data_IF_412415601922
#
_entry.id   IF_412415601922
#
_cell.length_a   1.000
_cell.length_b   1.000
_cell.length_c   1.000
_cell.angle_alpha   90.00
_cell.angle_beta   90.00
_cell.angle_gamma   90.00
#
_symmetry.space_group_name_H-M   'P 1'
#
loop_
_entity.id
_entity.type
_entity.pdbx_description
1 polymer ?
#
# COMPACT_ATOMS: atom_id res chain seq x y z
N UNK A 1 2.86 -11.16 33.83
CA UNK A 1 2.33 -10.31 32.62
C UNK A 1 3.41 -11.08 31.65
N UNK A 2 3.40 -11.97 30.55
CA UNK A 2 4.22 -12.79 29.70
C UNK A 2 3.95 -11.94 28.84
N UNK A 3 4.83 -10.98 28.61
CA UNK A 3 5.19 -10.50 27.05
C UNK A 3 5.04 -10.95 25.87
N UNK A 4 4.17 -11.36 24.97
CA UNK A 4 4.11 -12.21 23.68
C UNK A 4 4.81 -11.60 22.78
N UNK A 5 5.74 -12.22 22.31
CA UNK A 5 6.82 -12.50 21.69
C UNK A 5 5.98 -11.45 20.19
N UNK A 6 5.72 -10.60 19.78
CA UNK A 6 5.28 -9.65 18.41
C UNK A 6 6.52 -10.49 17.47
N UNK A 7 6.32 -11.78 16.66
CA UNK A 7 7.05 -12.06 15.46
C UNK A 7 7.08 -11.26 14.56
N UNK A 8 7.85 -10.19 14.35
CA UNK A 8 8.64 -9.09 13.42
C UNK A 8 8.07 -9.64 12.23
N UNK A 9 7.52 -9.11 11.00
CA UNK A 9 6.81 -9.83 9.99
C UNK A 9 8.10 -9.13 8.95
N UNK A 10 9.16 -9.50 8.06
CA UNK A 10 10.14 -9.23 7.79
C UNK A 10 9.84 -9.87 6.14
N UNK A 11 10.21 -9.88 5.49
CA UNK A 11 10.48 -9.55 3.46
C UNK A 11 11.18 -8.64 2.98
N UNK A 12 11.65 -9.52 2.09
CA UNK A 12 12.26 -8.54 0.84
C UNK A 12 11.36 -8.06 0.01
N UNK A 13 10.08 -8.38 0.01
CA UNK A 13 9.03 -8.24 -1.04
C UNK A 13 7.74 -7.64 -0.46
N UNK A 14 7.32 -6.63 -0.76
CA UNK A 14 5.76 -6.89 -0.07
C UNK A 14 5.38 -6.63 -1.54
N UNK A 15 3.79 -6.78 -1.97
CA UNK A 15 2.69 -6.22 -2.79
C UNK A 15 1.73 -5.00 -2.09
N UNK A 16 1.53 -4.20 -2.64
CA UNK A 16 0.69 -3.30 -1.88
C UNK A 16 -0.03 -2.62 -2.62
N UNK A 17 -1.30 -2.04 -1.99
CA UNK A 17 -2.44 -0.93 -2.59
C UNK A 17 -2.80 0.32 -1.66
N UNK A 18 -2.74 0.84 -1.88
CA UNK A 18 -3.32 2.41 -1.41
C UNK A 18 -4.70 2.63 -2.58
N UNK A 19 -5.53 2.49 -1.47
CA UNK A 19 -6.84 2.72 -1.89
C UNK A 19 -7.58 4.78 -1.63
N UNK A 20 -8.14 4.86 -2.44
CA UNK A 20 -8.33 6.53 -3.10
C UNK A 20 -7.12 7.27 -2.34
N UNK A 21 -5.83 7.19 -3.65
CA UNK A 21 -4.74 7.70 -3.02
C UNK A 21 -4.56 9.53 -3.07
N UNK A 22 -5.61 10.25 -3.83
CA UNK A 22 -5.94 11.32 -4.01
C UNK A 22 -7.11 11.95 -3.71
N UNK A 23 -6.81 12.74 -2.91
CA UNK A 23 -8.34 13.93 -2.74
C UNK A 23 -8.88 14.15 -4.10
N UNK A 24 -10.13 14.02 -4.36
CA UNK A 24 -11.18 14.03 -5.11
C UNK A 24 -12.27 14.66 -5.10
N UNK A 25 -13.24 15.09 -6.10
CA UNK A 25 -14.19 16.08 -5.45
C UNK A 25 -15.78 14.85 -4.83
N UNK A 26 -15.39 14.13 -5.24
CA UNK A 26 -16.34 12.83 -4.50
C UNK A 26 -15.70 12.50 -2.61
N UNK A 27 -14.90 12.94 -2.42
CA UNK A 27 -14.42 12.45 -1.63
C UNK A 27 -14.99 14.06 -0.15
N UNK A 28 -15.97 12.88 0.84
CA UNK A 28 -16.44 13.88 1.43
C UNK A 28 -15.66 14.62 2.84
N UNK A 29 -15.20 15.68 2.80
CA UNK A 29 -13.98 16.76 3.64
C UNK A 29 -15.39 17.05 4.68
N UNK A 30 -14.83 17.00 5.55
CA UNK A 30 -15.49 17.15 7.14
C UNK A 30 -14.51 18.19 7.86
N UNK A 31 -14.95 19.41 8.37
CA UNK A 31 -14.17 20.35 9.15
C UNK A 31 -14.38 20.43 10.45
N UNK A 32 -13.46 20.02 11.28
CA UNK A 32 -13.42 19.23 12.32
C UNK A 32 -13.72 20.74 13.44
N UNK A 33 -13.52 21.49 13.06
CA UNK A 33 -14.10 22.65 13.96
C UNK A 33 -15.69 23.40 13.93
N UNK A 34 -16.27 22.33 12.74
CA UNK A 34 -17.99 22.93 12.49
C UNK A 34 -18.58 21.51 12.64
N UNK A 35 -18.56 20.41 13.34
CA UNK A 35 -18.98 19.32 13.52
C UNK A 35 -19.92 19.26 13.78
N UNK A 36 -21.23 18.16 13.54
CA UNK A 36 -22.76 18.24 14.30
C UNK A 36 -22.61 17.44 15.22
N UNK A 37 -23.42 17.92 16.15
CA UNK A 37 -23.66 16.92 17.08
C UNK A 37 -23.92 15.47 17.04
N UNK A 38 -23.92 15.11 15.89
CA UNK A 38 -23.94 13.55 14.98
C UNK A 38 -22.55 13.15 14.76
N UNK A 39 -21.95 13.97 14.38
CA UNK A 39 -20.79 13.74 13.64
C UNK A 39 -19.75 13.53 14.91
N UNK A 40 -19.93 14.47 15.64
CA UNK A 40 -19.11 14.05 16.92
C UNK A 40 -18.96 13.02 17.42
N UNK A 41 -20.02 11.89 17.90
CA UNK A 41 -20.36 11.08 17.69
C UNK A 41 -19.20 9.71 17.36
N UNK A 42 -18.72 10.09 16.12
CA UNK A 42 -18.55 9.23 15.23
C UNK A 42 -16.45 9.25 14.93
N UNK A 43 -16.38 10.65 15.69
CA UNK A 43 -14.66 11.10 15.85
C UNK A 43 -14.23 9.83 16.29
N UNK A 44 -13.11 9.68 15.62
CA UNK A 44 -12.09 8.10 15.84
C UNK A 44 -10.73 9.23 16.29
N UNK A 45 -9.93 8.63 16.98
CA UNK A 45 -8.54 8.65 17.10
C UNK A 45 -7.97 8.52 16.04
N UNK A 46 -7.42 9.88 15.16
CA UNK A 46 -6.72 9.92 14.02
C UNK A 46 -5.45 8.54 13.61
N UNK A 47 -5.33 8.36 12.28
CA UNK A 47 -3.82 7.73 12.12
C UNK A 47 -2.59 8.14 13.02
N UNK A 48 -2.00 7.99 12.81
CA UNK A 48 -0.65 8.45 13.36
C UNK A 48 0.30 8.53 12.10
N UNK A 49 0.40 9.68 11.52
CA UNK A 49 0.93 10.44 10.65
C UNK A 49 2.20 11.42 10.52
N UNK A 50 2.73 10.95 12.09
CA UNK A 50 3.86 11.44 12.42
C UNK A 50 5.24 11.55 12.09
N UNK A 51 4.98 10.41 11.22
CA UNK A 51 6.48 10.19 10.24
C UNK A 51 6.55 10.85 8.91
N UNK A 52 5.08 11.19 8.44
CA UNK A 52 4.75 12.07 7.04
C UNK A 52 4.18 13.55 7.15
N UNK A 53 4.28 13.65 8.58
CA UNK A 53 3.86 15.13 8.84
C UNK A 53 4.98 16.00 9.31
N UNK A 54 6.31 15.71 8.55
CA UNK A 54 6.96 16.49 8.51
C UNK A 54 7.37 17.54 7.73
N UNK A 55 8.07 18.43 8.18
CA UNK A 55 7.66 19.40 6.62
C UNK A 55 8.68 19.21 5.78
N UNK A 56 9.71 18.15 5.40
CA UNK A 56 10.12 18.09 4.21
C UNK A 56 8.80 16.94 3.44
N UNK A 57 8.00 16.44 3.80
CA UNK A 57 7.05 16.05 3.31
C UNK A 57 5.33 16.43 2.91
N UNK A 58 5.31 18.05 3.15
CA UNK A 58 4.55 18.78 2.81
C UNK A 58 4.03 18.58 1.11
N UNK A 59 5.28 18.46 0.70
CA UNK A 59 5.14 18.73 -0.94
C UNK A 59 4.06 17.63 -1.47
N UNK A 60 4.23 16.45 -0.60
CA UNK A 60 3.89 15.08 -0.94
C UNK A 60 2.20 14.64 -1.01
N UNK A 61 1.81 15.58 -0.06
CA UNK A 61 0.47 15.02 0.64
C UNK A 61 -0.65 16.39 1.42
N UNK A 62 -1.48 16.46 1.23
CA UNK A 62 -2.35 17.07 1.67
C UNK A 62 -3.10 16.27 2.65
N UNK A 63 -3.85 16.70 3.88
CA UNK A 63 -4.42 16.22 5.01
C UNK A 63 -5.16 16.86 5.32
N UNK A 64 -6.11 16.02 5.56
CA UNK A 64 -7.84 15.92 5.88
C UNK A 64 -8.84 15.58 6.47
N UNK A 65 -9.51 16.14 6.70
CA UNK A 65 -10.41 14.92 7.82
C UNK A 65 -11.82 14.69 6.75
N UNK A 66 -12.14 13.21 7.03
CA UNK A 66 -13.13 12.74 6.40
C UNK A 66 -13.95 12.03 6.87
N UNK A 67 -15.50 11.78 6.38
CA UNK A 67 -16.64 11.03 6.74
C UNK A 67 -16.48 9.90 6.14
N UNK A 68 -16.10 8.62 6.66
CA UNK A 68 -16.24 7.32 6.31
C UNK A 68 -16.48 6.16 6.81
N UNK A 69 -17.39 5.26 6.08
CA UNK A 69 -18.34 4.23 6.60
C UNK A 69 -16.98 3.24 7.54
N UNK A 70 -17.84 2.60 8.82
CA UNK A 70 -16.99 1.51 9.36
C UNK A 70 -17.20 0.54 8.87
N UNK A 71 -16.89 -0.30 8.52
CA UNK A 71 -16.94 -2.22 8.37
C UNK A 71 -16.27 -2.72 9.18
N UNK A 72 -17.07 -3.96 9.35
CA UNK A 72 -16.80 -5.49 10.14
C UNK A 72 -17.27 -6.75 9.47
N UNK A 73 -16.13 -7.47 9.23
CA UNK A 73 -16.48 -8.52 8.40
C UNK A 73 -17.59 -8.06 6.68
N UNK A 74 -17.38 -7.12 5.96
CA UNK A 74 -18.13 -7.02 5.02
C UNK A 74 -19.60 -6.03 5.35
N UNK A 75 -19.89 -5.75 6.47
CA UNK A 75 -21.60 -5.02 7.04
C UNK A 75 -20.52 -3.56 7.19
N UNK A 76 -21.77 -2.54 6.64
CA UNK A 76 -21.37 -1.32 7.58
C UNK A 76 -21.87 -1.31 8.59
N UNK A 77 -21.32 -1.08 9.48
CA UNK A 77 -21.86 -0.73 11.35
C UNK A 77 -21.83 0.29 11.93
N UNK A 78 -21.19 1.64 11.07
CA UNK A 78 -21.75 3.24 11.57
C UNK A 78 -20.67 3.56 10.80
N UNK A 79 -20.62 5.26 11.41
CA UNK A 79 -19.93 6.27 10.68
C UNK A 79 -18.37 5.81 11.17
N UNK A 80 -17.11 6.80 10.66
CA UNK A 80 -16.13 7.45 11.51
C UNK A 80 -15.95 8.82 10.80
N UNK A 81 -15.27 9.84 11.55
CA UNK A 81 -14.23 10.64 11.00
C UNK A 81 -13.04 11.08 11.47
N UNK A 82 -12.27 10.67 10.49
CA UNK A 82 -11.07 11.08 11.09
C UNK A 82 -9.91 11.58 10.26
N UNK A 83 -8.75 12.38 10.54
CA UNK A 83 -7.75 12.67 9.48
C UNK A 83 -7.41 11.39 8.64
N UNK A 84 -7.28 12.41 7.31
CA UNK A 84 -6.33 11.09 6.54
C UNK A 84 -5.16 12.39 5.65
N UNK A 85 -4.54 10.84 5.39
CA UNK A 85 -3.36 11.63 3.86
C UNK A 85 -3.65 11.64 2.45
N UNK A 86 -3.31 12.53 1.29
CA UNK A 86 -3.51 12.21 0.61
C UNK A 86 -1.93 12.69 -0.40
N UNK A 87 -1.93 11.71 -1.58
CA UNK A 87 -0.92 12.42 -2.22
C UNK A 87 -1.46 13.85 -2.82
N UNK A 88 -1.05 14.25 -3.50
CA UNK A 88 -1.28 15.66 -3.96
C UNK A 88 -1.71 15.21 -5.88
N UNK A 89 -0.60 14.39 -6.06
CA UNK A 89 -0.90 13.91 -7.45
C UNK A 89 -0.06 12.67 -7.53
N UNK A 90 -0.25 11.93 -9.14
CA UNK A 90 -0.03 10.09 -9.72
C UNK A 90 1.74 10.75 -9.81
N UNK A 91 2.10 11.76 -9.62
CA UNK A 91 3.47 12.00 -10.37
C UNK A 91 4.48 12.15 -9.16
N UNK A 92 3.47 12.67 -8.18
CA UNK A 92 3.65 13.32 -6.49
C UNK A 92 3.76 11.49 -6.02
N UNK A 93 3.32 11.24 -6.22
CA UNK A 93 3.62 9.63 -5.55
C UNK A 93 4.63 9.11 -5.82
N UNK A 94 5.37 9.62 -7.33
CA UNK A 94 6.76 9.00 -7.89
C UNK A 94 7.88 9.59 -7.07
N UNK A 95 7.83 10.54 -7.39
CA UNK A 95 8.94 11.63 -6.57
C UNK A 95 8.81 11.03 -5.15
N UNK A 96 7.77 11.24 -4.55
CA UNK A 96 7.58 10.27 -3.04
C UNK A 96 8.65 8.94 -2.58
N UNK A 97 8.31 8.05 -3.37
CA UNK A 97 8.97 6.93 -3.32
C UNK A 97 10.24 6.92 -3.63
N UNK A 98 10.87 7.40 -4.58
CA UNK A 98 12.29 7.94 -4.60
C UNK A 98 12.82 8.06 -3.56
N UNK A 99 11.86 9.05 -2.47
CA UNK A 99 12.68 9.80 -1.76
C UNK A 99 13.12 8.26 -0.18
N UNK A 100 12.39 7.22 -0.58
CA UNK A 100 12.59 6.37 0.40
C UNK A 100 14.03 5.26 0.41
N UNK A 101 14.87 5.49 1.11
CA UNK A 101 16.38 4.95 0.78
C UNK A 101 16.01 3.64 0.75
N UNK A 102 15.24 3.11 1.84
CA UNK A 102 15.60 1.34 1.64
C UNK A 102 14.68 0.91 0.42
N UNK A 103 14.43 1.45 -0.19
CA UNK A 103 13.47 0.77 -1.71
C UNK A 103 14.30 0.59 -2.96
N UNK A 104 14.23 -0.63 -3.20
CA UNK A 104 16.11 -0.63 -3.81
C UNK A 104 14.74 -0.74 -5.51
N UNK A 105 13.57 -1.08 -5.53
CA UNK A 105 12.67 -1.37 -6.91
C UNK A 105 11.47 -1.19 -6.57
N UNK A 106 10.66 -0.51 -7.16
CA UNK A 106 9.04 -0.60 -7.12
C UNK A 106 8.45 -0.14 -8.19
N UNK A 107 7.59 -0.51 -8.37
CA UNK A 107 6.38 -0.48 -9.50
C UNK A 107 4.80 0.31 -8.79
N UNK A 108 4.10 0.61 -9.57
CA UNK A 108 2.88 0.59 -9.61
C UNK A 108 1.79 1.15 -10.71
N UNK A 109 0.84 1.23 -10.77
CA UNK A 109 -0.62 1.26 -11.73
C UNK A 109 -1.41 1.57 -11.11
N UNK A 110 -2.10 2.82 -11.47
CA UNK A 110 -3.11 3.52 -10.84
C UNK A 110 -4.53 3.17 -11.69
N UNK A 111 -5.66 1.78 -10.92
CA UNK A 111 -5.92 1.14 -11.22
C UNK A 111 -7.67 1.53 -10.75
N UNK A 112 -8.99 0.66 -11.41
CA UNK A 112 -10.16 1.08 -10.62
C UNK A 112 -10.99 -0.42 -10.66
N UNK A 113 -11.10 -0.94 -9.64
CA UNK A 113 -11.63 -2.31 -8.83
C UNK A 113 -13.00 -2.62 -9.71
N UNK A 114 -13.67 -3.25 -9.49
CA UNK A 114 -14.62 -3.56 -9.76
C UNK A 114 -15.95 -3.18 -9.50
N UNK A 115 -15.71 -2.62 -8.40
CA UNK A 115 -16.63 -1.77 -7.22
C UNK A 115 -16.58 -0.22 -7.65
N UNK A 116 -15.92 -0.25 -8.40
CA UNK A 116 -15.35 1.56 -9.13
C UNK A 116 -14.28 2.34 -7.55
N UNK A 117 -13.67 1.57 -6.89
CA UNK A 117 -12.95 1.66 -5.98
C UNK A 117 -11.47 2.39 -6.98
N UNK A 118 -11.04 3.59 -7.18
CA UNK A 118 -9.71 4.13 -7.41
C UNK A 118 -8.25 3.22 -6.61
N UNK A 119 -7.34 3.32 -6.54
CA UNK A 119 -6.18 2.50 -5.88
C UNK A 119 -4.57 2.49 -6.80
N UNK A 120 -4.14 2.67 -6.16
CA UNK A 120 -2.74 2.45 -6.76
C UNK A 120 -2.08 1.23 -6.30
N UNK A 121 -1.98 0.15 -7.43
CA UNK A 121 -1.46 -1.49 -7.11
C UNK A 121 -0.45 -1.56 -7.40
N UNK A 122 0.61 -1.63 -6.66
CA UNK A 122 2.05 -1.84 -6.79
C UNK A 122 2.45 -2.77 -5.88
N UNK A 123 3.95 -3.38 -6.35
CA UNK A 123 5.23 -3.93 -5.73
C UNK A 123 6.25 -3.56 -5.23
N UNK A 124 7.01 -3.70 -4.41
CA UNK A 124 8.51 -3.17 -3.69
C UNK A 124 9.66 -4.11 -3.57
N UNK A 125 10.46 -4.08 -3.76
CA UNK A 125 11.72 -4.89 -3.55
C UNK A 125 12.92 -4.07 -2.71
N UNK A 126 13.36 -5.28 -1.53
CA UNK A 126 14.17 -4.25 -0.62
C UNK A 126 15.72 -5.67 -0.83
N UNK A 127 17.01 -4.57 -1.10
CA UNK A 127 17.83 -5.72 -1.02
C UNK A 127 17.86 -6.49 0.46
N UNK A 128 17.30 -5.81 1.32
CA UNK A 128 17.85 -6.70 2.82
C UNK A 128 16.04 -6.69 3.29
N UNK A 129 15.59 -8.09 3.97
CA UNK A 129 14.29 -7.75 4.43
C UNK A 129 13.83 -6.88 5.61
N UNK A 130 12.45 -6.23 5.24
CA UNK A 130 12.47 -5.20 5.84
C UNK A 130 11.20 -5.27 6.51
N UNK A 131 10.94 -4.50 7.75
CA UNK A 131 10.34 -4.74 8.80
C UNK A 131 8.96 -4.42 8.19
N UNK A 132 7.34 -5.01 8.60
CA UNK A 132 6.39 -4.38 7.71
C UNK A 132 5.74 -3.09 8.13
N UNK A 133 6.04 -2.90 9.43
CA UNK A 133 5.62 -1.60 10.31
C UNK A 133 6.24 -0.53 9.92
N UNK A 134 7.53 -0.99 9.49
CA UNK A 134 9.15 0.50 9.24
C UNK A 134 8.32 0.70 7.97
N UNK A 135 8.03 -0.36 7.01
CA UNK A 135 7.53 -0.18 5.36
C UNK A 135 5.81 1.08 6.00
N UNK A 136 4.95 0.50 6.42
CA UNK A 136 3.59 0.64 6.64
C UNK A 136 3.77 2.29 7.51
N UNK A 137 4.92 2.41 8.47
CA UNK A 137 4.54 3.82 8.93
C UNK A 137 5.21 5.44 7.73
N UNK A 138 5.70 5.11 6.48
CA UNK A 138 6.23 5.98 6.00
C UNK A 138 4.70 5.79 4.55
N UNK A 139 3.98 5.13 4.52
CA UNK A 139 2.86 5.38 3.76
C UNK A 139 1.80 5.61 4.01
N UNK A 140 0.99 6.61 3.80
CA UNK A 140 -0.19 6.69 4.41
C UNK A 140 -1.56 5.98 3.74
N UNK A 141 -1.85 5.23 4.87
CA UNK A 141 -3.55 4.27 4.66
C UNK A 141 -2.72 2.96 3.08
N UNK A 142 -1.27 2.69 3.27
CA UNK A 142 -1.00 1.25 2.73
C UNK A 142 -1.26 0.04 3.29
N UNK A 143 -2.16 -0.74 2.29
CA UNK A 143 -1.82 -2.13 2.58
C UNK A 143 -1.00 -3.30 2.12
N UNK A 144 -0.62 -3.70 2.92
CA UNK A 144 0.65 -4.65 2.09
C UNK A 144 0.58 -5.90 2.61
N UNK A 145 1.07 -6.89 1.47
CA UNK A 145 0.82 -8.28 1.37
C UNK A 145 2.38 -8.70 1.47
N UNK A 146 2.54 -10.02 1.74
CA UNK A 146 4.33 -10.26 1.69
C UNK A 146 4.42 -11.03 0.14
N UNK A 147 4.79 -10.90 -0.49
CA UNK A 147 4.82 -11.92 -1.86
C UNK A 147 5.46 -12.82 -1.37
N UNK A 148 5.18 -14.14 -2.09
CA UNK A 148 6.19 -15.53 -2.11
C UNK A 148 5.65 -15.70 -4.02
N UNK A 149 5.84 -14.81 -4.59
CA UNK A 149 6.03 -15.03 -6.23
C UNK A 149 7.61 -14.77 -6.51
N UNK A 150 7.64 -14.94 -7.48
CA UNK A 150 8.59 -14.22 -8.61
C UNK A 150 8.63 -12.50 -8.52
N UNK A 151 9.96 -12.02 -8.65
CA UNK A 151 10.12 -10.89 -8.86
C UNK A 151 9.29 -10.44 -10.10
N UNK A 152 9.52 -10.93 -11.45
CA UNK A 152 9.12 -10.61 -12.51
C UNK A 152 7.14 -10.68 -12.51
N UNK A 153 6.76 -11.96 -11.55
CA UNK A 153 5.28 -12.59 -11.49
C UNK A 153 4.57 -10.89 -11.17
N UNK A 154 5.21 -10.61 -9.56
CA UNK A 154 4.59 -9.69 -9.21
C UNK A 154 4.88 -8.19 -9.97
N UNK A 155 5.51 -7.61 -10.67
CA UNK A 155 5.46 -7.06 -11.44
C UNK A 155 4.47 -6.81 -13.14
N UNK A 156 4.66 -8.37 -13.19
CA UNK A 156 3.42 -8.41 -14.49
C UNK A 156 2.30 -8.36 -13.55
N UNK A 157 1.79 -8.44 -12.55
CA UNK A 157 0.99 -8.22 -11.87
C UNK A 157 0.24 -6.92 -11.79
N UNK A 158 1.16 -6.10 -11.53
CA UNK A 158 0.94 -4.09 -11.65
C UNK A 158 0.90 -4.07 -13.04
N UNK A 159 0.62 -4.97 -14.11
CA UNK A 159 0.46 -4.00 -15.25
C UNK A 159 -0.70 -4.26 -16.03
N UNK A 160 -1.90 -4.82 -15.48
CA UNK A 160 -2.83 -5.19 -15.93
C UNK A 160 -3.42 -3.95 -16.75
N UNK A 161 -3.64 -4.29 -18.02
CA UNK A 161 -4.39 -3.35 -18.84
C UNK A 161 -6.19 -3.09 -18.95
N UNK A 162 -6.90 -4.41 -18.44
CA UNK A 162 -7.99 -4.41 -17.71
C UNK A 162 -8.60 -3.23 -16.53
N UNK A 163 -7.86 -3.24 -15.51
CA UNK A 163 -8.04 -2.27 -14.78
C UNK A 163 -7.70 -1.45 -14.72
N UNK A 164 -7.00 -0.55 -15.38
CA UNK A 164 -5.70 0.70 -15.45
C UNK A 164 -6.67 1.81 -15.83
N UNK A 165 -6.60 2.67 -15.13
CA UNK A 165 -6.93 4.01 -15.39
C UNK A 165 -6.43 5.03 -16.22
N UNK A 166 -7.10 5.08 -17.51
CA UNK A 166 -6.75 6.05 -19.06
C UNK A 166 -6.32 6.89 -18.64
N UNK A 167 -5.13 7.47 -18.94
CA UNK A 167 -3.87 8.81 -18.88
C UNK A 167 -2.70 8.19 -17.60
N UNK A 168 -3.09 7.44 -17.06
CA UNK A 168 -2.16 7.14 -16.08
C UNK A 168 -1.07 5.81 -16.62
N UNK A 169 0.01 6.42 -16.64
CA UNK A 169 1.07 5.03 -17.22
C UNK A 169 1.70 4.38 -16.31
N UNK A 170 1.67 3.26 -16.44
CA UNK A 170 2.59 2.27 -15.91
C UNK A 170 3.97 3.16 -14.99
N UNK A 171 3.96 2.71 -13.78
CA UNK A 171 5.28 3.52 -13.23
C UNK A 171 6.22 2.51 -12.92
N UNK A 172 7.34 2.44 -12.98
CA UNK A 172 8.72 1.86 -12.50
C UNK A 172 10.10 2.50 -12.31
N UNK A 173 10.60 2.04 -10.77
CA UNK A 173 12.14 2.98 -10.45
C UNK A 173 12.66 1.86 -9.83
N UNK A 174 14.08 2.05 -9.90
CA UNK A 174 15.30 0.73 -9.95
C UNK A 174 15.57 -0.32 -10.78
N UNK A 175 16.45 -1.04 -9.89
CA UNK A 175 16.66 -2.28 -10.82
C UNK A 175 15.62 -3.58 -10.11
N UNK A 176 15.21 -4.08 -11.04
CA UNK A 176 14.29 -5.27 -10.78
C UNK A 176 15.85 -6.78 -11.14
N UNK A 177 15.85 -7.00 -9.84
CA UNK A 177 17.15 -8.23 -9.66
C UNK A 177 16.61 -9.48 -10.07
N UNK A 178 16.96 -9.90 -11.05
CA UNK A 178 16.00 -11.44 -11.26
C UNK A 178 16.67 -12.22 -10.51
N UNK A 179 15.58 -13.51 -9.62
CA UNK A 179 15.43 -14.26 -8.94
C UNK A 179 16.47 -15.29 -9.78
N UNK A 180 17.60 -15.41 -9.13
CA UNK A 180 18.92 -16.66 -10.06
C UNK A 180 17.65 -18.27 -9.47
N UNK A 181 17.43 -18.63 -10.34
CA UNK A 181 16.92 -20.43 -10.30
C UNK A 181 17.93 -21.20 -9.25
N UNK A 182 17.24 -21.26 -8.09
CA UNK A 182 18.01 -21.90 -7.19
C UNK A 182 18.43 -23.52 -8.39
N UNK A 183 18.97 -23.93 -8.85
CA UNK A 183 19.59 -25.31 -9.52
C UNK A 183 19.93 -25.69 -8.44
N UNK A 184 18.86 -26.64 -6.98
CA UNK A 184 19.20 -27.49 -5.93
C UNK A 184 19.18 -28.37 -6.87
N UNK A 185 20.53 -29.30 -6.96
CA UNK A 185 20.48 -30.66 -7.51
C UNK A 185 20.01 -31.54 -6.72
N UNK A 186 19.22 -31.15 -5.37
CA UNK A 186 19.28 -31.74 -4.05
C UNK A 186 17.55 -31.93 -4.41
N UNK A 187 16.70 -31.23 -5.41
CA UNK A 187 15.45 -31.24 -5.53
C UNK A 187 14.99 -32.34 -6.46
N UNK A 188 16.20 -32.85 -7.15
CA UNK A 188 15.73 -33.93 -8.32
C UNK A 188 15.93 -35.20 -7.52
N UNK A 189 16.09 -35.41 -6.25
CA UNK A 189 16.71 -36.41 -5.50
C UNK A 189 15.50 -36.72 -5.05
N UNK A 190 14.28 -35.83 -4.32
CA UNK A 190 13.09 -36.27 -3.37
C UNK A 190 11.99 -35.86 -4.33
N UNK A 191 11.70 -35.87 -5.26
CA UNK A 191 10.57 -35.47 -6.69
C UNK A 191 9.67 -34.60 -6.30
N UNK A 192 9.75 -33.78 -5.64
CA UNK A 192 9.13 -32.79 -4.79
C UNK A 192 8.85 -31.53 -6.04
N UNK A 193 7.41 -31.86 -6.69
CA UNK A 193 7.27 -30.51 -7.97
C UNK A 193 7.41 -28.99 -7.26
N UNK A 194 8.23 -28.74 -7.50
CA UNK A 194 8.04 -26.69 -7.32
C UNK A 194 7.39 -26.46 -7.52
N UNK A 195 5.90 -25.91 -6.56
CA UNK A 195 4.85 -25.18 -5.83
C UNK A 195 5.49 -23.85 -6.46
N UNK A 196 4.50 -23.93 -7.78
CA UNK A 196 4.44 -22.41 -8.26
C UNK A 196 3.97 -21.32 -7.38
N UNK A 197 4.40 -20.52 -7.14
CA UNK A 197 4.49 -19.75 -5.55
C UNK A 197 2.96 -18.50 -6.57
N UNK A 198 2.08 -18.41 -5.89
CA UNK A 198 0.99 -17.75 -5.62
C UNK A 198 1.65 -16.09 -5.94
N UNK A 199 1.00 -15.22 -7.22
CA UNK A 199 1.20 -13.43 -6.80
C UNK A 199 0.49 -13.43 -5.76
N UNK A 200 0.99 -12.14 -5.01
CA UNK A 200 0.79 -12.14 -3.44
C UNK A 200 -0.48 -10.96 -3.40
N UNK A 201 -1.65 -10.85 -4.38
CA UNK A 201 -2.62 -10.79 -4.45
C UNK A 201 -3.71 -11.48 -4.46
N UNK A 202 -4.65 -11.39 -3.45
CA UNK A 202 -6.24 -12.19 -3.50
C UNK A 202 -6.92 -11.50 -2.49
#
# INVERSE_FOLDING_TARGET
MQKTKRYRQRANRYGFTINNPFLTEDVKTVDPDKLTAEQESYTKTAHDYSSIKLPKYEQFFDFTYIEYNKNVGGQEIGKLIGERAFFKDYKVVQEYFKTIDFIDYFCFQYEMGASGNKHLQGFMHFERPMDFEVVRSVFPTIHLNKCNGKNFENRAYCMKEDTKIAGYDFFEYGVLVEERQRTDVDDVRNGVPAESGTACFG
#
